data_IF_844157646752
#
_entry.id   IF_844157646752
#
_cell.length_a   1.000
_cell.length_b   1.000
_cell.length_c   1.000
_cell.angle_alpha   90.00
_cell.angle_beta   90.00
_cell.angle_gamma   90.00
#
_symmetry.space_group_name_H-M   'P 1'
#
loop_
_entity.id
_entity.type
_entity.pdbx_description
1 polymer ?
#
# COMPACT_ATOMS: atom_id res chain seq x y z
N UNK A 1 5.53 -2.62 17.18
CA UNK A 1 6.08 -2.46 15.31
C UNK A 1 4.87 -1.31 14.59
N UNK A 2 4.97 -0.10 13.82
CA UNK A 2 4.14 0.59 13.30
C UNK A 2 3.62 -0.48 12.09
N UNK A 3 2.93 -0.84 12.09
CA UNK A 3 2.26 -1.88 10.69
C UNK A 3 2.20 -0.89 9.04
N UNK A 4 3.25 -1.09 8.36
CA UNK A 4 3.45 0.08 7.36
C UNK A 4 2.30 -0.36 7.10
N UNK A 5 1.74 0.90 6.63
CA UNK A 5 0.11 0.85 5.21
C UNK A 5 0.65 1.22 3.76
N UNK A 6 0.11 -0.50 3.41
CA UNK A 6 0.33 -1.38 2.18
C UNK A 6 -0.77 0.01 1.75
N UNK A 7 -0.62 0.18 0.13
CA UNK A 7 -1.75 1.30 -0.50
C UNK A 7 -1.70 0.50 -2.08
N UNK A 8 -2.86 0.68 -2.65
CA UNK A 8 -3.38 0.65 -4.44
C UNK A 8 -3.92 1.54 -4.75
N UNK A 9 -3.44 1.82 -6.08
CA UNK A 9 -3.70 3.14 -6.74
C UNK A 9 -5.49 2.55 -7.16
N UNK A 10 -6.81 3.09 -7.34
CA UNK A 10 -7.18 2.73 -8.09
C UNK A 10 -7.79 3.43 -8.88
N UNK A 11 -6.88 3.94 -9.26
CA UNK A 11 -6.87 4.67 -10.72
C UNK A 11 -6.51 3.81 -12.03
N UNK A 12 -5.11 3.21 -11.96
CA UNK A 12 -4.77 2.29 -12.35
C UNK A 12 -4.30 0.59 -11.88
N UNK A 13 -4.29 0.43 -10.46
CA UNK A 13 -3.89 -0.84 -9.80
C UNK A 13 -3.08 -1.74 -9.77
N UNK A 14 -1.74 0.52 -9.56
CA UNK A 14 -0.36 0.07 -9.07
C UNK A 14 -0.61 -0.18 -7.46
N UNK A 15 0.14 -1.23 -7.13
CA UNK A 15 0.49 -1.67 -5.89
C UNK A 15 2.21 -1.76 -5.44
N UNK A 16 2.60 -0.68 -6.25
CA UNK A 16 4.48 -1.13 -5.95
C UNK A 16 4.90 -0.55 -5.54
N UNK A 17 4.87 0.70 -5.98
CA UNK A 17 5.20 1.73 -5.82
C UNK A 17 4.66 3.17 -5.78
N UNK A 18 5.17 4.26 -4.74
CA UNK A 18 4.14 5.31 -4.26
C UNK A 18 5.49 6.17 -3.59
N UNK A 19 4.95 7.72 -3.76
CA UNK A 19 5.24 9.01 -2.94
C UNK A 19 4.08 9.55 -2.09
N UNK A 20 4.57 9.79 -0.69
CA UNK A 20 3.91 10.03 0.36
C UNK A 20 4.16 11.35 0.61
N UNK A 21 3.53 12.38 0.71
CA UNK A 21 3.56 13.34 1.15
C UNK A 21 2.24 13.87 2.28
N UNK A 22 3.06 13.61 3.70
CA UNK A 22 2.01 14.03 4.67
C UNK A 22 3.31 15.49 5.43
N UNK A 23 3.59 14.86 6.65
CA UNK A 23 4.32 16.07 7.42
C UNK A 23 5.67 15.53 6.63
N UNK A 24 6.20 14.22 6.21
CA UNK A 24 7.35 14.16 5.56
C UNK A 24 6.56 13.69 4.24
N UNK A 25 8.07 13.91 3.45
CA UNK A 25 8.34 13.27 1.95
C UNK A 25 8.82 11.82 2.21
N UNK A 26 8.18 10.79 1.59
CA UNK A 26 8.67 10.04 1.25
C UNK A 26 8.32 8.79 0.22
N UNK A 27 9.44 8.01 -0.34
CA UNK A 27 9.08 7.32 -1.67
C UNK A 27 9.29 5.82 -1.18
N UNK A 28 8.17 5.24 -1.40
CA UNK A 28 7.53 3.61 -1.21
C UNK A 28 7.63 2.65 -1.68
N UNK A 29 8.30 1.24 -2.10
CA UNK A 29 8.00 0.25 -2.43
C UNK A 29 7.55 -0.75 -1.92
N UNK A 30 6.79 -1.25 -1.97
CA UNK A 30 5.76 -2.38 -1.71
C UNK A 30 6.00 -3.71 -2.86
N UNK A 31 6.08 -4.77 -1.62
CA UNK A 31 5.80 -6.15 -2.60
C UNK A 31 3.91 -6.73 -2.73
N UNK A 32 3.45 -6.56 -3.44
CA UNK A 32 2.19 -7.17 -3.71
C UNK A 32 2.23 -8.45 -3.09
N UNK A 33 2.97 -9.48 -3.54
CA UNK A 33 2.99 -10.63 -2.79
C UNK A 33 3.48 -11.20 -1.23
N UNK A 34 3.91 -9.74 -0.67
CA UNK A 34 3.53 -10.03 0.66
C UNK A 34 2.78 -9.15 1.67
N UNK A 35 2.56 -8.34 0.93
CA UNK A 35 1.62 -7.22 1.52
C UNK A 35 2.23 -6.08 2.15
N UNK A 36 3.59 -6.02 2.09
CA UNK A 36 4.02 -5.16 2.79
C UNK A 36 5.01 -3.58 2.05
N UNK A 37 5.63 -3.36 2.67
CA UNK A 37 6.80 -2.34 2.11
C UNK A 37 8.01 -2.78 2.25
N UNK A 38 8.39 -2.83 1.16
CA UNK A 38 9.89 -3.00 0.82
C UNK A 38 11.02 -2.45 1.18
N UNK A 39 10.41 -1.25 0.77
CA UNK A 39 11.77 -0.19 0.67
C UNK A 39 11.22 1.25 0.83
N UNK A 40 11.65 1.87 1.69
CA UNK A 40 11.29 3.34 2.12
C UNK A 40 12.47 4.25 1.89
N UNK A 41 12.27 5.60 1.07
CA UNK A 41 13.55 5.81 0.72
C UNK A 41 13.63 6.92 2.65
N UNK A 42 14.48 7.56 2.40
CA UNK A 42 15.19 8.73 3.69
C UNK A 42 14.14 9.46 3.91
N UNK A 43 13.45 9.63 4.91
CA UNK A 43 12.56 10.65 5.03
C UNK A 43 12.59 12.29 5.18
N UNK A 44 12.55 12.63 4.02
CA UNK A 44 12.67 14.18 4.63
C UNK A 44 11.41 15.31 4.39
N UNK A 45 11.57 16.50 5.39
CA UNK A 45 10.80 16.97 5.57
C UNK A 45 10.28 17.76 4.48
N UNK A 46 8.53 17.28 4.50
CA UNK A 46 7.74 18.23 3.47
C UNK A 46 8.03 19.72 3.60
N UNK A 47 8.31 20.30 2.66
CA UNK A 47 8.43 21.92 2.31
C UNK A 47 6.92 22.34 2.30
N UNK A 48 5.95 21.56 2.56
CA UNK A 48 4.18 22.20 2.48
C UNK A 48 3.90 21.16 3.41
N UNK A 49 3.73 21.77 4.97
CA UNK A 49 3.08 21.03 6.25
C UNK A 49 1.80 20.52 6.48
N UNK A 50 0.84 20.98 5.17
CA UNK A 50 -0.39 20.51 5.21
C UNK A 50 -0.60 19.43 3.83
N UNK A 51 0.43 19.19 2.85
CA UNK A 51 0.10 18.21 2.30
C UNK A 51 -0.11 16.67 3.05
N UNK A 52 -1.65 16.12 2.87
CA UNK A 52 -1.69 14.94 3.10
C UNK A 52 -2.46 13.85 2.53
N UNK A 53 -1.24 13.43 0.93
CA UNK A 53 -1.65 13.00 -0.03
C UNK A 53 -0.82 12.17 -0.40
N UNK A 54 -1.21 10.50 -1.34
CA UNK A 54 -0.16 9.33 -1.65
C UNK A 54 -0.63 9.95 -3.05
N UNK A 55 1.03 9.91 -4.05
CA UNK A 55 0.97 10.04 -5.25
C UNK A 55 1.41 8.39 -6.15
N UNK A 56 0.81 8.09 -7.05
CA UNK A 56 0.85 6.77 -8.10
C UNK A 56 1.93 7.33 -9.00
N UNK A 57 3.35 6.37 -9.12
CA UNK A 57 4.15 6.71 -9.72
C UNK A 57 4.14 6.35 -11.09
N UNK A 58 3.15 5.29 -11.35
CA UNK A 58 2.37 4.71 -12.45
C UNK A 58 1.46 6.05 -13.09
N UNK A 59 0.45 6.06 -12.76
CA UNK A 59 -0.56 7.40 -13.19
C UNK A 59 -0.70 8.64 -13.07
N UNK A 60 0.70 9.02 -12.07
CA UNK A 60 0.53 10.32 -11.46
C UNK A 60 -0.67 11.34 -10.55
N UNK A 61 -1.99 10.31 -10.64
CA UNK A 61 -2.95 10.60 -9.74
C UNK A 61 -2.53 10.49 -8.10
N UNK A 62 -3.48 11.59 -7.58
CA UNK A 62 -2.90 11.81 -5.89
C UNK A 62 -4.20 11.58 -5.53
N UNK A 63 -3.98 10.80 -4.03
CA UNK A 63 -5.38 10.72 -3.33
C UNK A 63 -5.17 10.77 -1.71
N UNK A 64 -6.38 11.38 -1.35
CA UNK A 64 -6.07 11.69 0.40
C UNK A 64 -5.44 10.57 0.98
N UNK A 65 -4.11 10.92 1.95
CA UNK A 65 -3.47 9.73 2.28
C UNK A 65 -4.71 8.93 3.14
N UNK A 66 -5.73 9.00 3.75
CA UNK A 66 -6.60 8.33 4.61
C UNK A 66 -7.26 7.56 4.01
N UNK A 67 -7.76 8.20 2.73
CA UNK A 67 -8.83 7.19 1.67
C UNK A 67 -7.66 6.05 0.97
N UNK A 68 -6.79 6.30 0.81
CA UNK A 68 -5.67 5.50 0.29
C UNK A 68 -5.17 4.32 1.49
N UNK A 69 -5.10 4.79 2.70
CA UNK A 69 -4.73 3.98 3.65
C UNK A 69 -6.16 3.05 3.77
N UNK A 70 -7.06 3.25 3.79
CA UNK A 70 -8.43 2.83 3.88
C UNK A 70 -8.66 1.58 2.46
N UNK A 71 -8.34 2.25 2.02
CA UNK A 71 -8.28 1.14 0.38
C UNK A 71 -7.11 -0.22 0.45
N UNK A 72 -6.20 0.55 0.40
CA UNK A 72 -5.07 -0.78 1.15
C UNK A 72 -4.94 -1.13 2.15
N UNK A 73 -5.86 -1.22 3.20
CA UNK A 73 -5.55 -2.13 4.37
C UNK A 73 -6.82 -3.17 3.96
N UNK A 74 -8.33 -2.45 3.00
CA UNK A 74 -9.37 -3.49 2.43
C UNK A 74 -8.69 -4.33 1.90
N UNK A 75 -7.88 -4.12 0.75
CA UNK A 75 -7.19 -4.88 0.19
C UNK A 75 -5.93 -6.48 0.45
N UNK A 76 -5.36 -6.10 1.62
CA UNK A 76 -4.08 -6.65 2.06
C UNK A 76 -5.01 -7.85 3.15
N UNK A 77 -6.45 -7.14 3.67
CA UNK A 77 -7.39 -7.98 4.37
C UNK A 77 -8.13 -9.01 3.52
N UNK A 78 -8.38 -8.74 2.12
CA UNK A 78 -9.24 -9.55 1.50
C UNK A 78 -8.29 -10.47 0.50
N UNK A 79 -6.87 -10.24 0.63
CA UNK A 79 -5.71 -10.94 -0.22
C UNK A 79 -4.94 -12.11 0.54
N UNK A 80 -5.11 -11.61 1.86
CA UNK A 80 -4.95 -12.51 2.96
C UNK A 80 -6.19 -13.58 3.10
N UNK A 81 -6.94 -12.83 3.41
CA UNK A 81 -7.99 -14.64 3.11
C UNK A 81 -8.28 -14.90 2.94
N UNK A 82 -8.06 -14.62 1.00
CA UNK A 82 -8.19 -15.44 -0.14
C UNK A 82 -7.06 -16.58 0.33
N UNK A 83 -5.50 -15.97 0.24
CA UNK A 83 -4.96 -17.11 0.77
C UNK A 83 -4.95 -18.32 1.79
N UNK A 84 -5.71 -17.90 2.88
CA UNK A 84 -5.66 -18.76 3.84
C UNK A 84 -6.93 -19.38 4.13
N UNK A 85 -7.88 -19.29 2.74
CA UNK A 85 -8.93 -19.73 2.09
C UNK A 85 -8.78 -21.07 1.20
N UNK A 86 -7.98 -20.80 0.44
CA UNK A 86 -7.05 -21.47 -0.82
C UNK A 86 -6.00 -22.86 0.05
N UNK A 87 -5.92 -22.30 1.27
CA UNK A 87 -5.27 -23.63 2.10
C UNK A 87 -5.93 -24.08 2.32
N UNK A 88 -7.35 -24.09 2.58
CA UNK A 88 -8.23 -25.35 3.57
C UNK A 88 -8.45 -26.70 2.53
N UNK A 89 -8.18 -26.34 0.71
CA UNK A 89 -9.19 -26.80 -0.02
C UNK A 89 -8.22 -28.38 -0.48
N UNK A 90 -6.94 -28.47 -0.23
CA UNK A 90 -5.91 -29.67 -0.68
C UNK A 90 -5.92 -30.51 0.77
N UNK A 91 -6.63 -30.84 1.38
CA UNK A 91 -6.48 -31.79 2.19
C UNK A 91 -7.61 -33.04 2.22
N UNK A 92 -7.53 -33.77 1.01
CA UNK A 92 -8.67 -35.15 0.89
C UNK A 92 -8.12 -36.02 -0.59
N UNK A 93 -7.82 -36.71 -0.83
CA UNK A 93 -8.27 -38.23 -1.35
C UNK A 93 -7.45 -39.40 -1.21
N UNK A 94 -8.37 -40.37 -1.10
CA UNK A 94 -8.16 -41.49 -0.23
C UNK A 94 -6.96 -42.66 -0.90
#
# INVERSE_FOLDING_TARGET
>A
MRTKTFFVCPGCGNNKEFKLFTSNFQVIKQSPEQGIRTEESNILPSLRQNDNYIECQHCFQRFDYDNAATIGRKYIQTTQRLRNGVTSDTVSHP
#
